data_IF_633852822523
#
_entry.id   IF_633852822523
#
_cell.length_a   1.000
_cell.length_b   1.000
_cell.length_c   1.000
_cell.angle_alpha   90.00
_cell.angle_beta   90.00
_cell.angle_gamma   90.00
#
_symmetry.space_group_name_H-M   'P 1'
#
loop_
_entity.id
_entity.type
_entity.pdbx_description
1 polymer ?
#
# COMPACT_ATOMS: atom_id res chain seq x y z
N UNK A 1 62.83 -2.45 22.13
CA UNK A 1 62.35 -3.34 20.47
C UNK A 1 61.40 -4.23 20.23
N UNK A 2 61.81 -5.40 21.20
CA UNK A 2 61.02 -6.76 21.29
C UNK A 2 59.20 -6.31 21.92
N UNK A 3 58.99 -5.27 22.66
CA UNK A 3 57.62 -5.19 23.01
C UNK A 3 56.39 -4.46 22.05
N UNK A 4 57.30 -3.76 21.13
CA UNK A 4 56.46 -3.57 19.97
C UNK A 4 55.80 -4.23 19.38
N UNK A 5 56.81 -5.17 18.97
CA UNK A 5 56.69 -6.07 17.99
C UNK A 5 55.61 -6.92 18.11
N UNK A 6 55.44 -7.51 19.19
CA UNK A 6 54.28 -8.47 19.96
C UNK A 6 52.79 -7.90 20.39
N UNK A 7 53.00 -6.39 20.26
CA UNK A 7 51.85 -5.73 19.73
C UNK A 7 51.14 -5.10 18.59
N UNK A 8 52.04 -5.11 17.61
CA UNK A 8 51.54 -5.06 16.06
C UNK A 8 51.15 -6.26 15.42
N UNK A 9 51.82 -7.46 16.28
CA UNK A 9 51.67 -8.81 15.36
C UNK A 9 49.88 -8.99 16.10
N UNK A 10 49.78 -9.13 17.42
CA UNK A 10 48.62 -9.54 17.93
C UNK A 10 47.40 -8.34 17.48
N UNK A 11 47.84 -6.92 17.05
CA UNK A 11 46.86 -6.54 16.48
C UNK A 11 46.57 -6.77 14.79
N UNK A 12 47.17 -7.25 14.16
CA UNK A 12 47.04 -8.13 13.07
C UNK A 12 46.51 -9.20 12.78
N UNK A 13 46.84 -10.17 13.65
CA UNK A 13 45.93 -11.64 14.57
C UNK A 13 44.82 -11.36 14.37
N UNK A 14 44.71 -10.23 15.45
CA UNK A 14 43.27 -9.39 15.97
C UNK A 14 42.58 -9.64 14.60
N UNK A 15 43.11 -8.33 13.65
CA UNK A 15 42.24 -7.82 12.35
C UNK A 15 41.79 -9.08 11.22
N UNK A 16 43.33 -10.20 11.51
CA UNK A 16 42.88 -11.09 10.41
C UNK A 16 41.73 -12.40 11.19
N UNK A 17 41.36 -12.66 12.41
CA UNK A 17 40.65 -13.46 12.73
C UNK A 17 39.10 -12.72 12.63
N UNK A 18 39.13 -10.97 12.52
CA UNK A 18 38.07 -10.30 12.48
C UNK A 18 37.04 -10.66 11.11
N UNK A 19 38.39 -10.51 9.88
CA UNK A 19 38.37 -10.52 8.46
C UNK A 19 37.31 -12.13 8.72
N UNK A 20 38.23 -12.86 8.96
CA UNK A 20 37.62 -14.44 8.87
C UNK A 20 36.09 -15.14 9.70
N UNK A 21 35.79 -14.22 10.49
CA UNK A 21 34.54 -14.31 11.51
C UNK A 21 33.72 -13.50 9.82
N UNK A 22 34.28 -12.46 9.50
CA UNK A 22 33.23 -11.77 8.58
C UNK A 22 32.98 -12.34 7.27
N UNK A 23 33.69 -13.54 6.74
CA UNK A 23 34.00 -13.78 5.49
C UNK A 23 33.29 -15.26 5.60
N UNK A 24 33.54 -15.95 7.18
CA UNK A 24 32.38 -17.28 6.86
C UNK A 24 31.35 -17.08 6.96
N UNK A 25 30.53 -16.03 7.93
CA UNK A 25 29.67 -16.27 7.95
C UNK A 25 28.36 -15.32 6.82
N UNK A 26 29.41 -14.90 5.96
CA UNK A 26 28.78 -14.58 4.26
C UNK A 26 28.47 -15.74 3.38
N UNK A 27 29.60 -16.56 3.65
CA UNK A 27 29.42 -18.08 2.70
C UNK A 27 28.39 -19.07 2.92
N UNK A 28 28.02 -18.90 5.12
CA UNK A 28 26.98 -19.33 5.53
C UNK A 28 25.68 -19.22 4.76
N UNK A 29 25.23 -17.86 4.87
CA UNK A 29 24.12 -17.29 4.59
C UNK A 29 23.65 -17.58 3.01
N UNK A 30 24.30 -17.51 2.25
CA UNK A 30 24.58 -17.48 0.84
C UNK A 30 24.21 -19.18 0.17
N UNK A 31 24.93 -19.89 1.24
CA UNK A 31 24.18 -21.45 0.89
C UNK A 31 23.37 -22.06 1.78
N UNK A 32 22.86 -21.24 2.86
CA UNK A 32 21.37 -21.99 3.64
C UNK A 32 20.12 -20.76 2.43
N UNK A 33 20.47 -19.94 1.70
CA UNK A 33 19.07 -19.37 1.33
C UNK A 33 19.24 -19.95 0.06
N UNK A 34 20.59 -20.50 -0.78
CA UNK A 34 20.61 -21.15 -1.77
C UNK A 34 19.79 -22.70 -1.58
N UNK A 35 19.91 -23.22 -0.39
CA UNK A 35 19.67 -24.29 -0.14
C UNK A 35 17.75 -24.90 0.14
N UNK A 36 17.18 -23.34 0.39
CA UNK A 36 16.04 -23.09 0.77
C UNK A 36 15.49 -22.78 -1.05
N UNK A 37 15.88 -21.98 -1.72
CA UNK A 37 15.56 -21.91 -3.20
C UNK A 37 15.76 -22.88 -4.36
N UNK A 38 16.49 -24.21 -3.80
CA UNK A 38 16.37 -25.22 -4.51
C UNK A 38 15.54 -26.59 -4.41
N UNK A 39 14.36 -25.79 -3.25
CA UNK A 39 13.35 -26.96 -2.89
C UNK A 39 12.42 -27.04 -4.24
N UNK A 40 12.16 -28.24 -4.44
CA UNK A 40 10.99 -28.75 -5.61
C UNK A 40 10.01 -27.80 -6.01
N UNK A 41 9.44 -27.11 -5.26
CA UNK A 41 8.38 -26.22 -5.53
C UNK A 41 8.51 -24.87 -6.16
N UNK A 42 10.21 -24.25 -6.03
CA UNK A 42 10.49 -23.14 -6.82
C UNK A 42 11.22 -23.69 -7.78
N UNK A 43 11.00 -24.58 -8.41
CA UNK A 43 11.66 -25.45 -9.50
C UNK A 43 11.82 -24.58 -11.11
N UNK A 44 10.13 -24.44 -11.04
CA UNK A 44 9.77 -23.90 -12.30
C UNK A 44 9.33 -22.60 -12.07
N UNK A 45 9.79 -21.90 -11.10
CA UNK A 45 9.14 -20.82 -10.81
C UNK A 45 10.16 -19.30 -11.02
N UNK A 46 10.14 -18.21 -11.44
CA UNK A 46 10.93 -17.30 -11.65
C UNK A 46 11.19 -16.57 -9.96
N UNK A 47 12.54 -16.16 -9.83
CA UNK A 47 12.98 -15.58 -8.40
C UNK A 47 13.63 -14.82 -8.26
N UNK A 48 13.76 -13.79 -7.43
CA UNK A 48 14.60 -12.56 -7.70
C UNK A 48 14.69 -12.63 -5.77
N UNK A 49 15.74 -12.63 -5.27
CA UNK A 49 16.15 -12.02 -3.73
C UNK A 49 17.16 -11.39 -3.99
N UNK A 50 16.92 -10.22 -3.18
CA UNK A 50 18.11 -9.39 -2.30
C UNK A 50 18.03 -8.83 -1.00
N UNK A 51 19.35 -9.18 -0.40
CA UNK A 51 19.35 -8.72 1.06
C UNK A 51 20.59 -7.98 1.23
N UNK A 52 20.13 -6.90 1.82
CA UNK A 52 21.61 -6.17 1.89
C UNK A 52 21.60 -6.15 3.50
N UNK A 53 22.61 -5.02 4.42
CA UNK A 53 22.60 -4.85 5.31
C UNK A 53 22.46 -3.12 5.48
N UNK A 54 21.41 -2.88 6.31
CA UNK A 54 20.41 -1.63 6.09
C UNK A 54 21.86 -0.67 6.78
N UNK A 55 22.51 -0.69 7.58
CA UNK A 55 23.55 0.54 7.99
C UNK A 55 24.63 0.25 7.23
N UNK A 56 25.28 -0.27 6.91
CA UNK A 56 26.66 -1.12 5.90
C UNK A 56 26.25 -0.76 4.32
N UNK A 57 24.95 -1.06 4.11
CA UNK A 57 24.57 -1.42 2.69
C UNK A 57 25.45 -2.46 1.65
N UNK A 58 25.86 -3.28 2.73
CA UNK A 58 26.56 -4.00 2.17
C UNK A 58 25.42 -5.70 1.58
N UNK A 59 25.74 -5.66 0.14
CA UNK A 59 25.07 -6.88 -0.37
C UNK A 59 25.32 -8.17 0.36
N UNK A 60 24.36 -9.21 1.12
CA UNK A 60 24.87 -10.12 1.52
C UNK A 60 24.24 -11.03 0.53
N UNK A 61 23.27 -10.87 -0.26
CA UNK A 61 22.89 -12.01 -0.79
C UNK A 61 21.82 -11.58 -2.34
N UNK A 62 22.53 -12.05 -3.28
CA UNK A 62 21.68 -11.07 -4.84
C UNK A 62 21.14 -12.88 -5.85
N UNK A 63 20.05 -12.97 -5.91
CA UNK A 63 19.88 -13.60 -6.90
C UNK A 63 18.58 -13.00 -7.85
N UNK A 64 18.99 -12.27 -9.48
CA UNK A 64 18.48 -12.07 -10.16
C UNK A 64 17.82 -10.57 -9.93
N UNK A 65 18.60 -9.86 -8.74
CA UNK A 65 18.35 -8.35 -8.31
C UNK A 65 17.94 -8.16 -9.33
N UNK A 66 18.59 -7.77 -10.75
CA UNK A 66 18.50 -6.90 -11.78
C UNK A 66 17.13 -7.38 -12.46
N UNK A 67 16.28 -8.17 -12.32
CA UNK A 67 15.33 -8.53 -13.12
C UNK A 67 13.84 -8.45 -12.53
N UNK A 68 13.45 -8.02 -14.17
CA UNK A 68 11.82 -7.44 -13.74
C UNK A 68 11.04 -8.61 -13.44
N UNK A 69 10.18 -8.15 -12.60
CA UNK A 69 8.87 -9.03 -11.52
C UNK A 69 7.60 -8.04 -11.68
N UNK A 70 6.33 -9.09 -11.80
CA UNK A 70 5.05 -8.23 -11.36
C UNK A 70 5.30 -8.39 -9.78
N UNK A 71 5.28 -6.91 -9.34
CA UNK A 71 4.95 -6.87 -7.76
C UNK A 71 3.93 -7.64 -6.98
N UNK A 72 2.78 -6.90 -7.84
CA UNK A 72 1.71 -7.27 -6.69
C UNK A 72 1.69 -6.02 -6.13
N UNK A 73 0.99 -6.24 -4.77
CA UNK A 73 0.50 -5.57 -3.46
C UNK A 73 2.21 -4.49 -3.01
N UNK A 74 3.41 -5.29 -3.52
CA UNK A 74 4.83 -4.42 -2.69
C UNK A 74 4.69 -3.21 -3.37
N UNK A 75 3.86 -3.03 -4.51
CA UNK A 75 4.22 -1.82 -5.23
C UNK A 75 3.19 -0.69 -4.22
N UNK A 76 2.19 -0.82 -2.90
CA UNK A 76 2.15 -0.30 -2.26
C UNK A 76 3.10 0.41 -0.90
N UNK A 77 4.83 -0.48 -1.19
CA UNK A 77 5.98 0.10 -0.25
C UNK A 77 6.41 1.49 -1.10
N UNK A 78 5.92 1.67 -2.58
CA UNK A 78 6.39 2.68 -3.58
C UNK A 78 5.21 3.72 -3.03
N UNK A 79 4.13 3.45 -3.34
CA UNK A 79 2.87 4.16 -2.88
C UNK A 79 2.86 5.08 -1.39
N UNK A 80 3.41 4.35 -0.12
CA UNK A 80 3.42 4.95 0.92
C UNK A 80 4.89 5.71 0.92
N UNK A 81 5.94 5.14 0.24
CA UNK A 81 6.74 6.33 0.22
C UNK A 81 6.63 7.47 -0.27
N UNK A 82 6.01 7.60 -1.65
CA UNK A 82 5.41 8.80 -2.25
C UNK A 82 4.27 9.74 -1.31
N UNK A 83 3.20 9.12 -0.56
CA UNK A 83 2.61 9.71 0.49
C UNK A 83 3.54 10.27 1.71
N UNK A 84 4.54 9.93 1.98
CA UNK A 84 5.59 10.32 2.97
C UNK A 84 6.32 11.70 2.53
N UNK A 85 6.53 11.86 1.18
CA UNK A 85 7.09 12.63 0.39
C UNK A 85 6.52 14.11 0.41
N UNK A 86 5.80 13.80 -0.23
CA UNK A 86 4.08 14.92 -0.75
C UNK A 86 3.62 14.85 0.00
N UNK A 87 2.53 13.99 0.87
CA UNK A 87 1.18 14.46 2.14
C UNK A 87 1.97 15.20 3.02
N UNK A 88 1.47 15.90 3.60
CA UNK A 88 1.37 16.43 4.79
C UNK A 88 0.93 15.81 6.18
N UNK A 89 1.28 15.67 7.48
CA UNK A 89 1.20 14.94 8.58
C UNK A 89 -0.41 14.31 8.32
N UNK A 90 -1.18 15.42 8.37
CA UNK A 90 -3.09 15.43 8.03
C UNK A 90 -3.12 15.06 6.62
N UNK A 91 -4.23 14.27 6.30
CA UNK A 91 -4.26 14.67 5.02
C UNK A 91 -5.11 15.77 4.69
N UNK A 92 -4.62 16.10 3.37
CA UNK A 92 -5.72 17.28 2.41
C UNK A 92 -7.24 16.38 2.62
N UNK A 93 -8.19 17.23 2.85
CA UNK A 93 -9.32 15.97 3.04
C UNK A 93 -10.61 16.88 1.87
N UNK A 94 -10.52 18.55 1.70
CA UNK A 94 -11.01 19.20 1.12
C UNK A 94 -10.50 20.56 0.45
N UNK A 95 -10.67 20.98 -0.43
CA UNK A 95 -10.19 21.99 -1.08
C UNK A 95 -11.70 23.17 -1.23
N UNK A 96 -11.46 24.14 -0.89
CA UNK A 96 -12.49 25.17 -1.09
C UNK A 96 -11.83 26.82 -1.58
N UNK A 97 -13.28 27.40 -2.32
CA UNK A 97 -13.07 28.99 -2.21
C UNK A 97 -14.28 29.61 -1.99
N UNK A 98 -14.92 30.42 -1.56
CA UNK A 98 -15.73 31.35 -1.46
C UNK A 98 -16.15 32.63 -2.53
N UNK A 99 -17.19 32.61 -3.04
CA UNK A 99 -17.37 33.58 -4.09
C UNK A 99 -19.06 34.00 -4.01
N UNK A 100 -19.19 35.08 -3.86
CA UNK A 100 -20.85 35.61 -4.17
C UNK A 100 -21.81 34.62 -3.08
N UNK A 101 -21.43 34.98 -1.44
CA UNK A 101 -22.04 33.89 -0.64
C UNK A 101 -21.57 32.71 -0.68
N UNK A 102 -21.27 31.58 -1.91
CA UNK A 102 -21.14 30.34 -2.38
C UNK A 102 -19.96 29.73 -1.32
N UNK A 103 -19.91 29.21 -1.26
CA UNK A 103 -19.07 28.21 -0.71
C UNK A 103 -18.64 26.68 -1.86
N UNK A 104 -17.65 27.14 -2.72
CA UNK A 104 -17.31 26.40 -3.59
C UNK A 104 -16.09 24.99 -3.24
N UNK A 105 -16.55 23.70 -3.57
CA UNK A 105 -15.82 22.73 -2.81
C UNK A 105 -15.34 21.67 -4.11
N UNK A 106 -13.59 21.20 -3.93
CA UNK A 106 -13.72 19.76 -4.40
C UNK A 106 -12.71 19.04 -3.35
N UNK A 107 -13.39 18.25 -4.14
CA UNK A 107 -12.61 16.67 -3.04
C UNK A 107 -10.94 16.27 -3.66
N UNK A 108 -10.51 16.18 -2.75
CA UNK A 108 -8.72 16.16 -3.35
C UNK A 108 -8.32 14.43 -2.97
N UNK A 109 -9.06 13.31 -3.57
CA UNK A 109 -8.93 12.17 -3.45
C UNK A 109 -8.18 11.33 -2.00
N UNK A 110 -8.74 11.93 -0.96
CA UNK A 110 -8.85 11.41 0.33
C UNK A 110 -9.84 10.24 1.01
N UNK A 111 -9.64 8.78 1.01
CA UNK A 111 -10.05 8.14 1.45
C UNK A 111 -10.89 7.90 2.63
N UNK A 112 -10.87 8.58 3.42
CA UNK A 112 -11.47 8.52 4.73
C UNK A 112 -12.82 8.79 4.78
N UNK A 113 -13.12 9.77 4.01
CA UNK A 113 -14.29 10.47 4.64
C UNK A 113 -15.80 9.12 4.55
N UNK A 114 -16.18 9.42 5.22
CA UNK A 114 -17.50 8.15 6.08
C UNK A 114 -16.94 6.70 5.61
N UNK A 115 -15.61 6.38 5.76
CA UNK A 115 -15.34 5.20 5.10
C UNK A 115 -15.56 4.32 5.88
N UNK A 116 -15.77 2.63 5.47
CA UNK A 116 -16.47 1.83 7.22
C UNK A 116 -14.97 1.85 8.08
N UNK A 117 -14.32 1.71 7.90
CA UNK A 117 -13.08 1.88 8.79
C UNK A 117 -12.50 3.12 9.72
N UNK A 118 -12.56 4.43 8.36
CA UNK A 118 -12.01 5.11 9.21
C UNK A 118 -12.93 6.51 9.93
N UNK A 119 -13.89 6.31 9.03
CA UNK A 119 -15.24 6.47 9.91
C UNK A 119 -14.92 8.09 10.15
N UNK A 120 -13.92 9.08 9.05
CA UNK A 120 -13.23 10.47 9.32
C UNK A 120 -14.86 11.51 9.10
N UNK A 121 -15.53 12.04 9.36
CA UNK A 121 -16.67 13.16 9.55
C UNK A 121 -16.13 14.34 9.74
N UNK A 122 -14.82 14.81 9.95
CA UNK A 122 -13.82 16.48 10.04
C UNK A 122 -14.76 17.17 8.80
N UNK A 123 -14.53 16.58 7.55
CA UNK A 123 -15.56 17.83 6.37
C UNK A 123 -16.68 17.98 6.31
N UNK A 124 -17.33 16.86 6.95
CA UNK A 124 -18.91 16.53 7.14
C UNK A 124 -19.36 17.55 8.26
N UNK A 125 -18.50 17.80 9.55
CA UNK A 125 -18.84 18.48 10.55
C UNK A 125 -18.40 20.20 9.93
N UNK A 126 -17.59 20.55 9.34
CA UNK A 126 -17.44 21.97 8.88
C UNK A 126 -18.43 22.23 7.88
N UNK A 127 -18.47 21.32 7.05
CA UNK A 127 -19.74 21.53 5.70
C UNK A 127 -20.38 21.81 6.48
N UNK A 128 -21.29 21.30 7.41
CA UNK A 128 -22.45 21.71 8.34
C UNK A 128 -22.92 23.04 8.90
N UNK A 129 -21.28 23.82 8.66
CA UNK A 129 -21.49 25.07 9.24
C UNK A 129 -21.63 25.92 8.24
N UNK A 130 -21.70 25.72 6.85
CA UNK A 130 -21.83 26.74 5.57
C UNK A 130 -23.33 26.74 5.25
N UNK A 131 -23.41 27.58 4.78
CA UNK A 131 -24.58 27.93 3.89
C UNK A 131 -25.07 27.27 2.38
N UNK A 132 -24.66 28.23 1.75
CA UNK A 132 -24.78 27.75 0.44
C UNK A 132 -23.08 26.98 -0.14
N UNK A 133 -23.60 25.41 -0.74
CA UNK A 133 -21.84 24.79 -1.02
C UNK A 133 -22.67 24.54 -2.45
N UNK A 134 -21.45 24.82 -3.41
CA UNK A 134 -21.05 24.17 -4.62
C UNK A 134 -20.18 22.91 -4.57
N UNK A 135 -20.88 21.99 -5.06
CA UNK A 135 -19.45 20.99 -5.98
C UNK A 135 -19.37 20.92 -7.14
N UNK A 136 -17.54 20.91 -6.84
CA UNK A 136 -17.12 20.92 -8.19
C UNK A 136 -16.46 19.58 -8.13
N UNK A 137 -16.76 18.40 -9.47
CA UNK A 137 -15.96 17.32 -9.25
C UNK A 137 -15.13 16.74 -10.71
N UNK A 138 -14.60 18.29 -11.45
CA UNK A 138 -14.04 17.87 -12.75
C UNK A 138 -12.51 18.94 -12.41
N UNK A 139 -11.62 18.29 -10.93
CA UNK A 139 -10.46 18.30 -10.87
C UNK A 139 -9.37 17.32 -11.10
N UNK A 140 -10.22 16.23 -11.69
CA UNK A 140 -9.21 14.79 -11.80
C UNK A 140 -9.10 14.82 -12.99
N UNK A 141 -8.14 13.85 -13.64
CA UNK A 141 -7.87 13.34 -14.38
C UNK A 141 -7.84 11.57 -14.84
N UNK A 142 -8.57 11.10 -14.09
CA UNK A 142 -8.35 9.27 -14.00
C UNK A 142 -9.68 8.71 -14.45
N UNK A 143 -9.44 7.34 -14.91
CA UNK A 143 -10.63 6.33 -15.78
C UNK A 143 -11.25 5.85 -13.93
N UNK A 144 -12.25 5.37 -14.31
CA UNK A 144 -13.06 4.29 -12.94
C UNK A 144 -11.99 3.37 -12.49
N UNK A 145 -10.83 2.93 -12.95
CA UNK A 145 -10.10 1.40 -12.55
C UNK A 145 -8.29 1.70 -13.32
N UNK A 146 -7.83 1.32 -12.54
CA UNK A 146 -5.93 1.11 -13.10
C UNK A 146 -5.70 1.01 -14.11
N UNK A 147 -4.75 1.05 -15.27
CA UNK A 147 -4.27 0.61 -15.87
C UNK A 147 -3.93 -1.09 -15.81
N UNK A 148 -4.66 -1.84 -16.73
CA UNK A 148 -4.80 -3.69 -16.58
C UNK A 148 -5.11 -4.03 -15.59
N UNK A 149 -6.55 -3.46 -15.04
CA UNK A 149 -7.19 -3.94 -13.74
C UNK A 149 -8.23 -5.01 -14.45
N UNK A 150 -8.43 -6.27 -14.63
CA UNK A 150 -9.50 -6.82 -14.98
C UNK A 150 -10.81 -6.84 -15.17
N UNK A 151 -11.60 -6.59 -16.42
CA UNK A 151 -12.72 -6.20 -16.04
C UNK A 151 -13.78 -6.67 -14.98
N UNK A 152 -13.51 -8.30 -14.80
CA UNK A 152 -14.16 -9.08 -13.97
C UNK A 152 -14.24 -9.14 -12.44
N UNK A 153 -12.78 -8.38 -12.58
CA UNK A 153 -13.01 -7.89 -10.46
C UNK A 153 -14.08 -6.97 -9.95
N UNK A 154 -14.61 -6.26 -10.96
CA UNK A 154 -15.72 -4.77 -10.73
C UNK A 154 -16.82 -4.50 -9.33
N UNK A 155 -16.99 -6.06 -8.72
CA UNK A 155 -18.01 -6.41 -7.81
C UNK A 155 -17.02 -6.94 -6.55
N UNK A 156 -15.56 -6.63 -6.73
CA UNK A 156 -14.85 -7.45 -5.69
C UNK A 156 -14.59 -6.00 -5.23
N UNK A 157 -14.40 -6.79 -3.52
CA UNK A 157 -13.79 -5.30 -2.71
C UNK A 157 -12.54 -4.63 -2.74
N UNK A 158 -11.79 -5.21 -3.52
CA UNK A 158 -10.64 -4.89 -3.85
C UNK A 158 -10.45 -4.24 -5.20
N UNK A 159 -11.13 -3.69 -5.76
CA UNK A 159 -11.61 -2.91 -7.22
C UNK A 159 -12.36 -2.42 -6.97
N UNK A 160 -12.65 -1.00 -6.21
CA UNK A 160 -13.85 0.15 -6.06
C UNK A 160 -12.82 0.90 -6.95
N UNK A 161 -13.87 1.81 -7.90
CA UNK A 161 -13.37 3.18 -8.70
C UNK A 161 -13.11 4.13 -8.36
N UNK A 162 -12.02 4.37 -8.71
CA UNK A 162 -11.56 5.74 -8.56
C UNK A 162 -12.09 7.04 -8.53
N UNK A 163 -12.36 8.05 -7.31
CA UNK A 163 -12.90 9.44 -7.72
C UNK A 163 -11.96 10.29 -6.78
N UNK A 164 -12.38 11.59 -7.11
CA UNK A 164 -11.87 12.76 -6.52
C UNK A 164 -12.15 13.02 -5.07
N UNK A 165 -14.13 12.48 -4.75
CA UNK A 165 -13.95 12.33 -3.45
C UNK A 165 -14.90 11.30 -3.09
N UNK A 166 -14.18 10.18 -3.08
CA UNK A 166 -14.49 8.60 -2.46
C UNK A 166 -15.18 8.11 -1.07
N UNK A 167 -16.59 9.43 -1.12
CA UNK A 167 -17.18 8.96 0.09
C UNK A 167 -17.69 7.34 0.62
N UNK A 168 -17.83 7.25 1.49
CA UNK A 168 -18.00 5.63 1.93
C UNK A 168 -16.79 5.04 1.50
N UNK A 169 -15.55 5.18 0.68
CA UNK A 169 -14.53 4.58 0.33
C UNK A 169 -15.28 3.69 -0.67
N UNK A 170 -15.95 4.18 -1.46
CA UNK A 170 -16.88 3.92 -3.11
C UNK A 170 -17.41 2.31 -2.54
N UNK A 171 -17.75 2.36 -1.59
CA UNK A 171 -18.40 1.00 -1.45
C UNK A 171 -19.76 0.89 -1.01
N UNK A 172 -20.68 -0.09 -0.85
CA UNK A 172 -21.70 -0.07 0.04
C UNK A 172 -21.66 -0.96 1.35
N UNK A 173 -21.98 -0.98 2.34
CA UNK A 173 -21.72 -2.47 3.13
C UNK A 173 -22.93 -2.47 2.99
N UNK A 174 -22.95 -4.24 3.36
CA UNK A 174 -24.14 -4.82 2.67
C UNK A 174 -24.40 -5.75 3.81
N UNK A 175 -25.23 -6.44 4.79
CA UNK A 175 -25.68 -7.06 5.88
C UNK A 175 -26.43 -7.72 5.67
N UNK A 176 -26.92 -9.08 6.03
CA UNK A 176 -28.15 -10.05 6.00
C UNK A 176 -28.33 -11.03 7.16
N UNK A 177 -27.58 -10.75 8.22
CA UNK A 177 -27.27 -11.54 9.41
C UNK A 177 -28.44 -11.33 10.34
N UNK A 178 -28.85 -10.48 10.75
CA UNK A 178 -29.67 -9.73 11.38
C UNK A 178 -30.91 -9.13 11.26
N UNK A 179 -31.36 -9.17 9.42
CA UNK A 179 -32.09 -8.56 9.03
C UNK A 179 -31.13 -7.66 7.56
N UNK A 180 -31.87 -6.91 6.33
CA UNK A 180 -31.00 -6.19 5.57
C UNK A 180 -30.15 -4.88 6.06
N UNK A 181 -29.00 -4.90 6.38
CA UNK A 181 -28.85 -3.75 6.37
C UNK A 181 -27.35 -3.13 5.33
N UNK A 182 -27.93 -1.79 4.77
CA UNK A 182 -27.06 -0.99 4.03
C UNK A 182 -26.90 0.03 3.97
N UNK A 183 -25.38 0.67 3.66
CA UNK A 183 -24.96 1.96 4.31
C UNK A 183 -24.09 2.03 3.16
N UNK A 184 -24.33 3.14 2.13
CA UNK A 184 -24.93 4.50 2.65
C UNK A 184 -26.42 3.66 2.21
N UNK A 185 -27.85 4.39 2.97
CA UNK A 185 -28.77 4.05 3.61
C UNK A 185 -29.32 4.61 1.66
N UNK A 186 -29.28 5.38 0.99
CA UNK A 186 -29.51 5.78 -0.84
C UNK A 186 -29.43 4.29 -1.28
N UNK A 187 -28.86 3.33 -0.80
CA UNK A 187 -28.49 2.34 -1.88
C UNK A 187 -29.53 0.83 -1.39
N UNK A 188 -30.51 1.48 -0.43
CA UNK A 188 -31.04 0.52 0.15
C UNK A 188 -31.87 0.00 -0.31
N UNK A 189 -32.62 0.84 -0.89
CA UNK A 189 -33.90 0.25 -2.14
C UNK A 189 -33.12 -0.09 -3.66
N UNK A 190 -31.83 0.05 -3.55
CA UNK A 190 -30.99 -1.18 -5.05
C UNK A 190 -31.11 -2.41 -4.32
N UNK A 191 -30.59 -2.54 -3.25
CA UNK A 191 -30.29 -4.14 -2.70
C UNK A 191 -31.27 -4.90 -2.40
N UNK A 192 -31.18 -6.39 -2.76
CA UNK A 192 -31.85 -7.54 -3.05
C UNK A 192 -31.24 -8.75 -1.95
N UNK A 193 -32.05 -9.52 -1.39
CA UNK A 193 -31.35 -10.68 -0.97
C UNK A 193 -31.98 -11.72 -1.73
N UNK A 194 -30.81 -12.47 -2.28
CA UNK A 194 -31.07 -12.91 -3.85
C UNK A 194 -30.55 -14.30 -3.50
N UNK A 195 -30.27 -15.35 -3.86
CA UNK A 195 -28.94 -16.71 -4.03
C UNK A 195 -28.69 -16.57 -4.87
N UNK A 196 -27.39 -15.60 -5.81
CA UNK A 196 -26.73 -15.61 -6.49
C UNK A 196 -25.09 -15.14 -5.66
N UNK A 197 -23.87 -15.46 -6.98
CA UNK A 197 -22.63 -14.92 -6.52
C UNK A 197 -22.39 -13.40 -7.08
N UNK A 198 -22.77 -12.85 -7.52
CA UNK A 198 -23.11 -11.91 -8.20
C UNK A 198 -23.30 -10.50 -7.33
N UNK A 199 -22.37 -9.63 -6.90
CA UNK A 199 -22.73 -8.87 -5.79
C UNK A 199 -23.21 -7.76 -6.43
N UNK A 200 -22.87 -7.75 -7.55
CA UNK A 200 -23.07 -5.79 -8.16
C UNK A 200 -23.24 -5.96 -9.81
N UNK A 201 -24.59 -5.04 -10.30
CA UNK A 201 -24.79 -5.56 -11.67
C UNK A 201 -23.44 -4.81 -11.89
N UNK A 202 -22.60 -4.97 -13.65
CA UNK A 202 -21.89 -4.43 -13.53
C UNK A 202 -21.61 -2.79 -13.78
N UNK A 203 -22.57 -2.33 -14.66
CA UNK A 203 -22.60 -0.67 -14.74
C UNK A 203 -23.47 0.13 -13.88
N UNK A 204 -24.68 -1.17 -13.19
CA UNK A 204 -25.36 -0.10 -12.21
C UNK A 204 -25.27 -0.91 -10.65
N UNK A 205 -25.97 0.38 -9.82
CA UNK A 205 -25.61 0.33 -8.40
C UNK A 205 -26.99 -0.39 -7.88
N UNK A 206 -27.24 -1.65 -8.43
CA UNK A 206 -28.25 -2.59 -8.05
C UNK A 206 -27.07 -3.46 -7.04
N UNK A 207 -27.53 -4.29 -6.07
CA UNK A 207 -26.93 -4.82 -5.68
C UNK A 207 -27.76 -6.39 -4.80
N UNK A 208 -27.11 -7.23 -4.95
CA UNK A 208 -27.35 -8.93 -4.27
C UNK A 208 -26.26 -9.11 -3.10
N UNK A 209 -27.43 -9.62 -2.43
CA UNK A 209 -26.50 -10.46 -0.89
C UNK A 209 -27.14 -11.44 -0.89
N UNK A 210 -26.51 -12.92 -0.86
CA UNK A 210 -26.97 -14.25 -0.23
C UNK A 210 -27.77 -14.36 0.82
N UNK A 211 -28.78 -14.94 0.86
CA UNK A 211 -29.05 -15.73 1.82
C UNK A 211 -28.62 -16.21 3.59
N UNK A 212 -27.55 -16.79 2.88
CA UNK A 212 -26.94 -17.49 3.29
C UNK A 212 -25.27 -16.85 4.40
N UNK A 213 -25.22 -15.52 3.53
CA UNK A 213 -24.16 -14.24 3.90
C UNK A 213 -23.92 -14.36 5.47
N UNK A 214 -22.95 -14.32 5.80
CA UNK A 214 -22.53 -14.56 7.57
C UNK A 214 -21.93 -13.00 7.87
N UNK A 215 -22.07 -12.31 7.13
CA UNK A 215 -20.40 -11.48 6.81
C UNK A 215 -21.13 -10.03 6.34
N UNK A 216 -20.83 -8.74 6.80
CA UNK A 216 -20.94 -7.41 5.99
C UNK A 216 -20.22 -7.85 4.77
N UNK A 217 -20.44 -7.59 3.30
CA UNK A 217 -19.72 -7.86 2.34
C UNK A 217 -19.53 -5.85 2.04
N UNK A 218 -18.42 -5.50 1.45
CA UNK A 218 -18.15 -4.28 1.00
C UNK A 218 -18.17 -4.39 -0.45
N UNK A 219 -19.07 -3.82 -1.12
CA UNK A 219 -19.29 -4.14 -2.73
C UNK A 219 -19.33 -2.94 -2.80
N UNK A 220 -17.97 -2.72 -4.36
CA UNK A 220 -18.08 -1.31 -5.00
C UNK A 220 -19.03 -0.89 -5.57
N UNK A 221 -19.38 0.60 -5.60
CA UNK A 221 -20.41 1.44 -6.57
C UNK A 221 -20.01 1.85 -7.43
N UNK A 222 -20.42 2.20 -8.81
CA UNK A 222 -20.54 2.61 -9.79
C UNK A 222 -20.24 4.60 -8.92
N UNK A 223 -19.74 5.20 -9.74
CA UNK A 223 -19.67 6.50 -9.23
C UNK A 223 -20.16 7.35 -10.25
N UNK A 224 -20.38 8.47 -9.79
CA UNK A 224 -21.00 9.42 -10.97
C UNK A 224 -21.06 10.52 -10.20
N UNK A 225 -21.15 12.19 -10.78
CA UNK A 225 -21.18 13.24 -10.40
C UNK A 225 -22.29 13.65 -9.33
N UNK A 226 -23.67 13.39 -9.76
CA UNK A 226 -24.50 13.36 -9.25
C UNK A 226 -24.62 12.11 -8.06
N UNK A 227 -24.27 10.72 -8.22
CA UNK A 227 -24.18 9.98 -7.13
C UNK A 227 -23.59 10.48 -5.76
N UNK A 228 -22.42 11.42 -5.94
CA UNK A 228 -20.94 12.09 -5.24
C UNK A 228 -22.15 12.78 -4.23
N UNK A 229 -22.64 13.70 -5.39
CA UNK A 229 -24.00 15.15 -5.10
C UNK A 229 -24.90 14.58 -4.08
N UNK A 230 -25.58 13.28 -4.39
CA UNK A 230 -26.67 12.96 -4.04
C UNK A 230 -25.87 11.93 -2.61
N UNK A 231 -24.95 11.35 -2.12
CA UNK A 231 -24.51 11.32 -1.10
C UNK A 231 -24.18 12.15 -0.03
N UNK A 232 -23.22 13.15 -0.60
CA UNK A 232 -23.33 14.28 0.58
C UNK A 232 -24.27 15.29 0.73
N UNK A 233 -25.49 15.31 -0.19
CA UNK A 233 -26.36 15.71 0.37
C UNK A 233 -27.31 14.77 1.33
N UNK A 234 -27.36 13.64 1.63
CA UNK A 234 -27.61 12.16 2.53
C UNK A 234 -26.69 12.15 3.74
N UNK A 235 -25.21 12.95 3.39
CA UNK A 235 -24.32 13.01 4.99
C UNK A 235 -24.65 14.26 5.49
N UNK A 236 -24.89 15.62 4.73
CA UNK A 236 -25.39 16.46 5.46
C UNK A 236 -26.16 17.45 6.23
N UNK A 237 -27.36 16.76 5.19
CA UNK A 237 -29.05 16.71 5.70
C UNK A 237 -28.92 18.04 4.69
N UNK A 238 -28.74 18.86 3.66
CA UNK A 238 -28.36 19.65 2.88
C UNK A 238 -28.67 19.93 1.58
N UNK A 239 -29.02 20.86 0.57
CA UNK A 239 -28.58 21.01 -0.78
C UNK A 239 -27.74 20.88 -1.25
N UNK A 240 -26.96 20.58 -2.35
CA UNK A 240 -25.71 20.65 -2.45
C UNK A 240 -26.02 21.06 -4.20
N UNK A 241 -25.10 22.19 -4.59
CA UNK A 241 -25.35 23.21 -5.84
C UNK A 241 -23.98 21.87 -6.96
N UNK A 242 -24.48 21.11 -7.95
CA UNK A 242 -23.13 20.53 -8.71
C UNK A 242 -22.71 22.14 -9.40
N UNK A 243 -21.72 22.40 -9.48
CA UNK A 243 -20.65 23.57 -10.39
C UNK A 243 -20.39 22.56 -11.42
N UNK A 244 -20.55 23.64 -12.19
CA UNK A 244 -19.09 23.24 -13.70
C UNK A 244 -17.66 23.77 -13.73
N UNK A 245 -17.57 24.45 -12.81
CA UNK A 245 -16.45 26.08 -12.89
C UNK A 245 -16.32 25.94 -11.35
N UNK A 246 -15.02 26.10 -11.11
CA UNK A 246 -14.07 26.62 -9.98
C UNK A 246 -13.90 27.84 -9.75
N UNK A 247 -13.98 29.14 -8.87
CA UNK A 247 -14.00 30.28 -8.86
C UNK A 247 -12.32 30.13 -9.12
N UNK A 248 -11.52 31.39 -9.59
CA UNK A 248 -10.43 31.62 -10.14
C UNK A 248 -9.52 32.15 -8.54
N UNK A 249 -8.44 32.03 -8.40
CA UNK A 249 -8.36 32.44 -6.49
C UNK A 249 -7.47 31.31 -6.02
N UNK A 250 -7.06 32.21 -4.61
CA UNK A 250 -6.62 31.08 -3.81
C UNK A 250 -7.39 29.79 -3.33
N UNK A 251 -7.28 28.91 -3.54
CA UNK A 251 -7.54 27.49 -2.88
C UNK A 251 -7.16 27.44 -1.25
N UNK A 252 -8.29 27.16 -0.45
CA UNK A 252 -8.30 26.97 0.95
C UNK A 252 -8.09 25.57 1.27
N UNK A 253 -7.61 24.97 2.49
CA UNK A 253 -7.50 23.50 2.50
C UNK A 253 -8.09 23.05 3.82
N UNK A 254 -8.89 22.06 3.53
CA UNK A 254 -9.59 21.62 5.28
C UNK A 254 -8.20 20.06 4.89
N UNK A 255 -7.87 20.18 6.65
CA UNK A 255 -7.04 19.15 6.86
C UNK A 255 -7.55 17.47 7.76
N UNK A 256 -7.88 16.45 7.21
CA UNK A 256 -8.49 15.44 7.74
C UNK A 256 -7.59 14.81 8.67
N UNK A 257 -7.82 13.47 9.12
CA UNK A 257 -6.88 12.51 10.34
C UNK A 257 -5.63 12.62 9.67
N UNK A 258 -4.10 11.86 10.80
CA UNK A 258 -3.64 11.65 10.29
C UNK A 258 -3.02 10.53 9.05
N UNK A 259 -2.48 10.96 8.08
CA UNK A 259 -2.25 9.69 7.35
C UNK A 259 -1.71 8.62 7.26
N UNK A 260 -0.94 8.58 8.47
CA UNK A 260 -0.07 7.29 9.27
C UNK A 260 -1.23 5.82 9.34
N UNK A 261 -2.31 6.73 9.96
CA UNK A 261 -3.61 5.92 10.11
C UNK A 261 -4.03 5.07 8.90
N UNK A 262 -4.15 6.19 7.58
CA UNK A 262 -4.33 5.39 6.58
C UNK A 262 -3.02 4.79 5.85
N UNK A 263 -1.98 5.18 5.71
CA UNK A 263 -0.81 4.40 5.98
C UNK A 263 -0.94 2.86 5.92
N UNK A 264 -0.95 2.71 7.53
CA UNK A 264 -0.73 1.39 8.39
C UNK A 264 -2.52 0.88 7.52
N UNK A 265 -3.34 1.08 7.63
CA UNK A 265 -4.44 0.62 6.89
C UNK A 265 -4.22 -0.18 5.85
N UNK A 266 -3.67 0.95 4.76
CA UNK A 266 -3.57 0.45 3.64
C UNK A 266 -2.14 -0.67 3.75
N UNK A 267 -1.17 -0.86 4.49
CA UNK A 267 -0.45 -2.08 4.18
C UNK A 267 -0.73 -2.85 5.02
N UNK A 268 -1.22 -2.89 5.62
CA UNK A 268 -1.62 -3.86 6.71
C UNK A 268 -2.82 -5.40 6.55
N UNK A 269 -4.22 -4.48 5.82
CA UNK A 269 -4.82 -4.62 5.48
C UNK A 269 -4.70 -5.08 3.63
N UNK A 270 -3.67 -4.92 3.05
CA UNK A 270 -2.99 -4.78 1.62
C UNK A 270 -4.16 -3.87 0.77
N UNK A 271 -5.27 -2.92 1.27
CA UNK A 271 -5.82 -2.32 0.70
C UNK A 271 -5.58 -1.33 -0.75
N UNK A 272 -6.27 -2.31 -1.65
CA UNK A 272 -6.17 -1.24 -2.95
C UNK A 272 -6.46 -0.11 -3.04
N UNK A 273 -7.77 0.34 -2.61
CA UNK A 273 -8.20 1.52 -3.02
C UNK A 273 -8.16 2.54 -2.39
N UNK A 274 -7.19 2.06 -0.86
CA UNK A 274 -6.53 3.20 0.05
C UNK A 274 -5.41 3.60 -0.96
N UNK A 275 -4.43 2.65 -1.53
CA UNK A 275 -3.40 3.42 -1.79
C UNK A 275 -3.35 3.62 -3.40
N UNK A 276 -4.53 3.45 -4.21
CA UNK A 276 -4.84 4.12 -5.58
C UNK A 276 -5.14 5.65 -4.99
N UNK A 277 -5.89 6.18 -3.86
CA UNK A 277 -6.79 6.83 -3.14
C UNK A 277 -5.25 7.70 -2.71
N UNK A 278 -4.40 7.38 -1.80
CA UNK A 278 -3.26 7.59 -1.46
C UNK A 278 -2.48 8.98 -2.30
N UNK A 279 -2.00 7.86 -3.97
CA UNK A 279 -1.57 8.02 -4.92
C UNK A 279 -2.11 9.12 -5.50
N UNK A 280 -3.26 9.46 -5.64
CA UNK A 280 -4.42 10.25 -6.31
C UNK A 280 -4.08 11.52 -5.95
N UNK A 281 -4.49 11.42 -3.90
CA UNK A 281 -4.28 12.63 -3.32
C UNK A 281 -2.84 13.16 -3.39
N UNK A 282 -2.14 12.04 -2.99
CA UNK A 282 -0.30 12.94 -3.21
C UNK A 282 0.10 13.89 -4.72
N UNK A 283 -0.68 13.34 -5.45
CA UNK A 283 -0.45 13.87 -6.67
C UNK A 283 -1.41 15.94 -6.53
N UNK A 284 -2.11 16.44 -5.92
CA UNK A 284 -2.34 17.29 -5.67
C UNK A 284 -1.23 18.12 -4.86
N UNK A 285 -0.44 17.87 -4.83
CA UNK A 285 1.01 18.62 -4.39
C UNK A 285 1.95 19.16 -5.34
N UNK A 286 1.64 18.30 -6.54
CA UNK A 286 2.37 18.66 -8.11
C UNK A 286 2.17 18.58 -9.03
N UNK A 287 0.67 19.07 -8.81
CA UNK A 287 -0.74 19.50 -10.40
C UNK A 287 -1.55 19.77 -9.49
N UNK A 288 -2.31 20.79 -10.13
CA UNK A 288 -3.79 21.61 -9.94
C UNK A 288 -5.07 20.43 -10.14
N UNK A 289 -4.86 19.48 -11.30
CA UNK A 289 -5.75 18.44 -11.67
C UNK A 289 -5.25 17.11 -11.04
N UNK A 290 -5.88 16.42 -9.64
CA UNK A 290 -5.71 15.00 -9.99
C UNK A 290 -5.37 14.12 -10.34
N UNK A 291 -3.97 13.71 -10.39
CA UNK A 291 -3.84 12.61 -11.66
C UNK A 291 -2.19 11.54 -10.92
N UNK A 292 -3.00 10.23 -10.75
CA UNK A 292 -2.32 9.19 -10.83
C UNK A 292 -0.52 9.43 -11.29
N UNK A 293 -0.90 9.47 -12.70
CA UNK A 293 0.68 9.51 -13.60
C UNK A 293 1.50 10.20 -13.28
N UNK A 294 0.60 11.47 -13.13
CA UNK A 294 1.14 12.82 -12.34
C UNK A 294 2.28 12.56 -11.44
N UNK A 295 1.84 11.94 -10.53
CA UNK A 295 2.21 11.63 -8.97
C UNK A 295 3.56 10.64 -9.44
N UNK A 296 3.29 9.59 -10.01
CA UNK A 296 4.18 8.59 -10.75
C UNK A 296 5.25 9.36 -10.72
N UNK A 297 5.34 10.38 -12.33
CA UNK A 297 6.60 10.49 -12.93
C UNK A 297 7.52 11.81 -12.16
N UNK A 298 6.80 12.33 -11.33
CA UNK A 298 7.17 13.45 -10.77
C UNK A 298 8.08 12.66 -9.75
N UNK A 299 7.89 11.44 -8.74
CA UNK A 299 8.27 10.70 -8.06
C UNK A 299 9.78 9.81 -8.75
N UNK A 300 9.28 9.37 -9.84
CA UNK A 300 10.60 8.98 -10.90
C UNK A 300 12.11 9.73 -11.31
N UNK A 301 11.09 10.98 -11.74
CA UNK A 301 11.86 12.00 -11.85
C UNK A 301 12.74 12.74 -11.02
N UNK A 302 12.27 12.53 -9.67
CA UNK A 302 12.72 14.04 -8.63
C UNK A 302 13.16 12.86 -7.33
N UNK A 303 12.79 11.71 -7.23
CA UNK A 303 12.81 10.93 -5.77
C UNK A 303 13.26 9.40 -5.99
N UNK A 304 13.45 8.95 -7.26
CA UNK A 304 13.85 7.64 -7.51
C UNK A 304 14.20 7.52 -8.57
N UNK A 305 15.05 8.96 -9.24
CA UNK A 305 15.83 8.45 -10.22
C UNK A 305 17.23 7.95 -10.47
N UNK A 306 17.45 7.46 -9.06
CA UNK A 306 19.00 6.87 -8.32
C UNK A 306 18.41 5.57 -8.68
N UNK A 307 17.16 5.16 -9.09
CA UNK A 307 17.64 3.42 -8.94
C UNK A 307 18.14 3.36 -9.45
N UNK A 308 18.70 1.47 -9.36
CA UNK A 308 19.77 1.12 -10.51
C UNK A 308 19.08 0.26 -11.80
N UNK A 309 17.84 0.10 -11.38
CA UNK A 309 16.79 -0.13 -12.51
C UNK A 309 15.26 0.90 -12.59
N UNK A 310 15.00 1.59 -13.32
CA UNK A 310 13.81 2.27 -13.39
C UNK A 310 12.70 1.21 -13.64
N UNK A 311 11.58 1.10 -12.65
CA UNK A 311 10.25 0.40 -12.98
C UNK A 311 9.45 1.21 -14.05
N UNK A 312 8.55 0.03 -14.40
CA UNK A 312 7.41 0.45 -14.94
C UNK A 312 6.15 0.50 -14.16
N UNK A 313 5.83 1.54 -13.20
CA UNK A 313 5.44 1.97 -12.51
C UNK A 313 3.45 2.52 -13.23
N UNK A 314 2.41 1.75 -12.53
CA UNK A 314 1.28 2.08 -13.43
C UNK A 314 -0.32 2.55 -12.45
N UNK A 315 0.30 1.79 -11.37
CA UNK A 315 -1.11 2.13 -10.13
C UNK A 315 -0.13 2.11 -9.17
N UNK A 316 -0.85 2.72 -8.00
CA UNK A 316 -0.67 3.03 -6.14
C UNK A 316 -0.69 1.00 -5.61
N UNK A 317 -1.81 0.44 -6.03
CA UNK A 317 -2.50 -0.49 -5.38
C UNK A 317 -1.10 -2.15 -5.91
N UNK A 318 -0.96 -2.13 -7.13
CA UNK A 318 0.17 -3.36 -7.78
C UNK A 318 -0.70 -4.35 -7.98
N UNK A 319 -2.47 -3.75 -8.37
CA UNK A 319 -3.37 -5.07 -9.04
C UNK A 319 -2.81 -5.02 -10.70
N UNK A 320 -2.86 -3.63 -10.66
CA UNK A 320 -1.63 -4.02 -12.79
C UNK A 320 -0.72 -5.41 -12.68
N UNK A 321 -1.06 -6.28 -13.74
CA UNK A 321 -0.25 -6.67 -14.44
C UNK A 321 1.30 -6.12 -14.89
N UNK A 322 0.61 -4.97 -15.39
CA UNK A 322 1.71 -3.59 -15.82
C UNK A 322 2.84 -2.87 -15.15
N UNK A 323 2.73 -3.59 -13.90
CA UNK A 323 3.83 -3.07 -12.82
C UNK A 323 5.00 -4.29 -13.43
N UNK A 324 6.27 -3.16 -13.27
CA UNK A 324 7.32 -4.41 -13.09
C UNK A 324 8.65 -3.72 -12.60
N UNK A 325 8.92 -4.07 -11.54
CA UNK A 325 10.25 -4.17 -10.85
C UNK A 325 11.34 -4.91 -10.47
N UNK A 326 11.99 -4.41 -10.19
CA UNK A 326 13.57 -5.47 -9.67
C UNK A 326 13.90 -5.43 -8.07
N UNK A 327 13.96 -6.95 -7.43
CA UNK A 327 14.26 -7.10 -6.37
C UNK A 327 15.01 -5.68 -5.41
N UNK A 328 15.65 -5.47 -6.40
CA UNK A 328 17.49 -4.20 -6.04
C UNK A 328 16.49 -3.06 -6.07
N UNK A 329 15.44 -2.83 -7.26
CA UNK A 329 14.75 -1.47 -6.78
C UNK A 329 13.96 -1.23 -5.74
N UNK A 330 13.45 -2.59 -5.01
CA UNK A 330 12.68 -2.36 -3.67
C UNK A 330 13.91 -2.21 -2.95
N UNK A 331 14.73 -3.03 -2.71
CA UNK A 331 15.47 -2.83 -1.43
C UNK A 331 16.14 -1.01 -1.14
N UNK A 332 16.38 -0.35 -2.69
CA UNK A 332 16.91 0.66 -2.58
C UNK A 332 15.32 1.94 -2.19
N UNK A 333 14.40 1.75 -2.93
CA UNK A 333 13.21 2.05 -2.04
C UNK A 333 12.88 2.01 -0.12
N UNK A 334 13.21 0.66 0.25
CA UNK A 334 13.50 0.67 1.52
C UNK A 334 14.67 0.97 2.13
N UNK A 335 15.72 0.99 1.91
CA UNK A 335 16.72 1.36 2.15
C UNK A 335 16.37 3.42 2.08
N UNK A 336 15.88 4.47 1.43
CA UNK A 336 15.64 4.97 1.39
C UNK A 336 14.63 5.27 2.71
N UNK A 337 13.38 4.83 2.55
CA UNK A 337 12.62 4.80 3.80
C UNK A 337 13.37 4.81 5.32
N UNK A 338 14.33 3.92 5.68
CA UNK A 338 15.32 3.64 6.49
C UNK A 338 15.71 4.59 6.82
N UNK A 339 16.38 5.43 5.35
CA UNK A 339 17.18 6.70 5.54
C UNK A 339 16.40 7.87 6.46
N UNK A 340 15.04 8.05 5.72
CA UNK A 340 14.35 9.37 6.17
C UNK A 340 13.56 9.40 7.27
N UNK A 341 12.81 7.89 7.40
CA UNK A 341 11.78 7.89 8.18
C UNK A 341 12.30 7.78 9.81
N UNK A 342 11.87 8.19 10.82
CA UNK A 342 12.10 7.32 12.24
C UNK A 342 12.44 6.17 12.37
N UNK A 343 12.74 5.28 12.81
CA UNK A 343 13.10 3.90 13.03
C UNK A 343 11.64 2.98 13.76
N UNK A 344 11.23 3.96 15.01
CA UNK A 344 9.68 3.88 15.49
C UNK A 344 8.68 4.47 14.69
N UNK A 345 8.58 5.08 13.78
CA UNK A 345 7.39 5.35 13.01
C UNK A 345 7.66 4.59 11.81
N UNK A 346 8.45 4.13 11.22
CA UNK A 346 8.74 3.26 9.97
C UNK A 346 8.08 1.51 10.59
N UNK A 347 8.34 1.27 11.56
CA UNK A 347 8.04 0.14 12.43
C UNK A 347 6.68 -0.07 12.63
N UNK A 348 6.53 1.33 13.06
CA UNK A 348 4.86 1.48 13.59
C UNK A 348 3.78 1.61 12.51
N UNK A 349 4.44 1.86 11.21
CA UNK A 349 3.75 1.46 10.03
C UNK A 349 3.83 0.62 9.15
N UNK A 350 5.26 -0.42 8.91
CA UNK A 350 4.81 -1.54 8.37
C UNK A 350 4.59 -2.41 9.31
N UNK A 351 3.15 -3.21 8.56
CA UNK A 351 2.94 -4.42 9.13
C UNK A 351 3.99 -5.95 9.20
N UNK A 352 3.62 -6.58 10.65
CA UNK A 352 4.34 -7.56 10.75
C UNK A 352 4.25 -8.87 10.35
N UNK A 353 4.93 -9.54 9.93
CA UNK A 353 4.71 -10.92 8.73
C UNK A 353 5.12 -12.05 9.98
N UNK A 354 4.40 -12.74 10.33
CA UNK A 354 4.31 -14.03 10.71
C UNK A 354 4.45 -15.47 9.80
N UNK A 355 4.52 -16.58 10.54
CA UNK A 355 4.75 -17.64 9.66
C UNK A 355 3.80 -18.08 8.38
N UNK A 356 2.59 -17.57 8.65
CA UNK A 356 1.81 -17.93 7.38
C UNK A 356 1.14 -16.56 7.04
N UNK A 357 1.09 -15.27 7.41
CA UNK A 357 0.27 -14.22 7.08
C UNK A 357 1.03 -12.66 7.69
N UNK A 358 0.18 -11.87 7.00
CA UNK A 358 0.36 -10.57 8.15
C UNK A 358 -0.21 -10.91 8.94
N UNK A 359 0.16 -10.44 9.96
CA UNK A 359 -0.34 -10.32 11.33
C UNK A 359 -0.27 -9.06 12.27
N UNK A 360 -1.42 -8.78 12.91
CA UNK A 360 -1.54 -7.50 13.42
C UNK A 360 -0.25 -7.53 15.13
N UNK A 361 -0.75 -8.02 15.48
CA UNK A 361 -0.13 -8.61 16.70
C UNK A 361 1.17 -9.69 16.62
N UNK A 362 2.45 -9.87 17.01
CA UNK A 362 3.26 -10.25 17.16
C UNK A 362 2.84 -11.76 17.96
N UNK A 363 2.61 -12.98 17.67
CA UNK A 363 2.15 -14.53 18.21
C UNK A 363 3.13 -14.65 18.91
N UNK A 364 4.39 -15.14 18.46
CA UNK A 364 5.21 -16.12 19.33
C UNK A 364 5.73 -14.90 20.38
N UNK A 365 5.46 -15.86 21.90
CA UNK A 365 5.91 -14.48 23.03
C UNK A 365 7.61 -15.13 23.38
N UNK A 366 8.23 -15.80 22.62
CA UNK A 366 9.26 -16.46 22.69
C UNK A 366 10.40 -15.64 22.42
N UNK A 367 10.03 -14.65 20.99
CA UNK A 367 10.54 -14.08 20.29
C UNK A 367 10.52 -12.22 20.06
N UNK A 368 11.20 -11.26 20.32
CA UNK A 368 10.58 -9.82 19.96
C UNK A 368 10.38 -9.93 18.43
N UNK A 369 9.42 -8.95 18.17
CA UNK A 369 9.33 -9.36 16.30
C UNK A 369 10.49 -8.90 15.42
N UNK A 370 10.59 -10.08 14.86
CA UNK A 370 11.67 -9.41 13.61
C UNK A 370 11.37 -8.86 12.05
N UNK A 371 9.96 -9.37 11.73
CA UNK A 371 10.19 -9.39 10.36
C UNK A 371 8.82 -8.21 10.08
N UNK A 372 9.31 -7.14 9.64
CA UNK A 372 8.36 -6.04 9.34
C UNK A 372 8.42 -6.25 7.69
N UNK A 373 7.31 -6.36 7.10
CA UNK A 373 7.39 -6.81 5.69
C UNK A 373 6.10 -6.33 4.91
N UNK A 374 5.88 -5.91 3.66
CA UNK A 374 4.51 -6.16 2.65
C UNK A 374 4.65 -7.37 2.05
N UNK A 375 3.27 -8.25 1.96
CA UNK A 375 3.09 -9.06 1.49
C UNK A 375 2.57 -8.48 0.02
N UNK A 376 2.63 -9.21 -1.30
CA UNK A 376 1.77 -9.50 -2.87
C UNK A 376 1.55 -10.72 -3.02
N UNK A 377 0.04 -10.84 -3.59
CA UNK A 377 -0.26 -11.52 -4.35
C UNK A 377 -1.07 -11.35 -5.31
N UNK A 378 -0.49 -11.84 -6.42
CA UNK A 378 -2.04 -12.18 -7.62
C UNK A 378 -1.51 -13.43 -8.51
N UNK A 379 -2.77 -13.84 -8.67
CA UNK A 379 -2.59 -15.35 -9.57
C UNK A 379 -1.08 -15.63 -10.56
N UNK A 380 -0.22 -16.57 -9.72
CA UNK A 380 0.48 -17.58 -9.74
C UNK A 380 2.17 -16.14 -9.20
N UNK A 381 1.90 -15.48 -8.48
CA UNK A 381 2.72 -14.23 -8.12
C UNK A 381 2.52 -13.83 -6.44
N UNK A 382 3.52 -14.13 -5.72
CA UNK A 382 3.70 -14.15 -4.38
C UNK A 382 4.92 -13.47 -4.19
N UNK A 383 4.93 -12.21 -3.42
CA UNK A 383 6.20 -11.41 -3.44
C UNK A 383 6.62 -11.07 -1.80
N UNK A 384 7.72 -10.94 -0.52
CA UNK A 384 7.53 -10.47 0.23
C UNK A 384 8.66 -9.04 0.37
N UNK A 385 8.75 -7.95 0.57
CA UNK A 385 9.51 -6.99 0.58
C UNK A 385 9.70 -6.15 2.26
N UNK A 386 10.80 -5.62 2.96
CA UNK A 386 10.60 -5.03 3.92
C UNK A 386 12.24 -5.18 4.86
N UNK A 387 11.90 -5.83 5.95
CA UNK A 387 13.25 -5.80 7.15
C UNK A 387 12.60 -6.88 7.69
N UNK A 388 14.08 -7.31 8.53
CA UNK A 388 14.30 -8.09 9.13
C UNK A 388 15.71 -7.79 10.34
N UNK A 389 15.04 -7.76 11.54
CA UNK A 389 15.82 -7.52 12.86
C UNK A 389 16.78 -8.97 13.17
N UNK A 390 17.71 -8.91 13.19
CA UNK A 390 18.95 -10.46 13.52
C UNK A 390 18.74 -10.28 14.98
N UNK A 391 18.79 -11.55 15.63
CA UNK A 391 19.07 -12.12 16.90
C UNK A 391 20.27 -11.08 17.34
N UNK A 392 21.46 -11.18 16.51
CA UNK A 392 22.78 -10.28 16.72
C UNK A 392 22.76 -8.78 16.72
N UNK A 393 21.06 -8.16 16.50
CA UNK A 393 20.84 -7.07 16.34
C UNK A 393 21.28 -5.92 15.36
N UNK A 394 21.27 -6.62 14.05
CA UNK A 394 21.42 -6.50 13.03
C UNK A 394 20.14 -6.08 11.72
N UNK A 395 19.77 -4.71 11.39
CA UNK A 395 18.71 -4.45 10.05
C UNK A 395 19.53 -5.45 9.31
N UNK A 396 18.51 -5.97 8.91
CA UNK A 396 18.36 -6.38 6.87
C UNK A 396 17.22 -5.78 6.44
N UNK A 397 17.68 -5.55 5.11
CA UNK A 397 16.46 -4.81 3.98
C UNK A 397 16.73 -6.24 3.25
N UNK A 398 15.21 -6.66 2.89
CA UNK A 398 15.12 -7.73 1.49
C UNK A 398 13.84 -7.20 0.54
N UNK A 399 14.34 -7.86 -0.37
CA UNK A 399 13.49 -8.22 -1.48
C UNK A 399 13.04 -9.78 -1.77
N UNK A 400 12.40 -10.56 -1.21
CA UNK A 400 12.29 -11.57 -2.53
C UNK A 400 10.58 -11.94 -3.13
N UNK A 401 10.78 -12.05 -4.52
CA UNK A 401 9.99 -11.63 -5.41
C UNK A 401 9.97 -13.49 -6.13
N UNK A 402 8.67 -14.03 -6.11
CA UNK A 402 8.37 -15.39 -6.67
C UNK A 402 6.82 -14.72 -7.97
N UNK A 403 7.45 -15.44 -9.01
CA UNK A 403 6.63 -15.29 -10.22
C UNK A 403 6.54 -16.69 -10.95
N UNK A 404 5.30 -16.88 -11.14
CA UNK A 404 5.36 -18.36 -12.19
C UNK A 404 4.98 -19.33 -11.67
N UNK A 405 4.77 -19.30 -10.46
CA UNK A 405 4.74 -20.47 -9.99
C UNK A 405 3.62 -21.16 -10.06
N UNK A 406 3.33 -22.42 -10.11
CA UNK A 406 2.32 -22.76 -10.12
C UNK A 406 1.83 -24.12 -8.95
N UNK A 407 2.31 -23.95 -7.73
CA UNK A 407 2.16 -24.85 -6.40
C UNK A 407 1.24 -23.24 -5.80
N UNK A 408 0.34 -23.99 -4.46
CA UNK A 408 -0.18 -23.32 -3.82
C UNK A 408 0.92 -22.02 -2.99
N UNK A 409 0.79 -21.08 -2.96
CA UNK A 409 0.87 -19.95 -2.56
C UNK A 409 1.34 -19.85 -1.03
N UNK A 410 0.73 -20.77 -0.39
CA UNK A 410 1.12 -21.39 0.97
C UNK A 410 3.02 -21.96 1.42
N UNK A 411 2.81 -22.96 0.57
CA UNK A 411 4.02 -23.59 0.03
C UNK A 411 5.39 -22.48 -0.25
N UNK A 412 5.03 -21.51 -0.90
CA UNK A 412 5.86 -20.17 -1.28
C UNK A 412 6.27 -19.48 -0.14
N UNK A 413 5.19 -19.13 0.71
CA UNK A 413 4.97 -18.24 1.84
C UNK A 413 6.19 -19.21 2.88
N UNK A 414 5.52 -20.31 3.37
CA UNK A 414 6.43 -21.27 3.96
C UNK A 414 8.03 -20.80 4.20
N UNK A 415 8.60 -21.42 2.17
CA UNK A 415 9.93 -21.25 2.03
C UNK A 415 10.45 -20.04 2.66
N UNK A 416 9.58 -18.80 2.10
CA UNK A 416 10.20 -17.43 2.40
C UNK A 416 10.47 -17.03 4.08
N UNK A 417 9.55 -17.89 4.64
CA UNK A 417 9.04 -17.62 6.11
C UNK A 417 10.47 -18.56 6.27
N UNK A 418 10.85 -19.51 6.62
CA UNK A 418 11.97 -20.34 7.10
C UNK A 418 13.60 -19.67 6.85
N UNK A 419 13.28 -18.99 5.40
CA UNK A 419 14.31 -18.67 4.76
C UNK A 419 15.08 -17.02 5.68
N UNK A 420 14.25 -16.24 5.92
CA UNK A 420 13.85 -15.05 6.63
C UNK A 420 14.00 -15.16 7.83
N UNK A 421 13.61 -16.85 8.91
CA UNK A 421 13.73 -16.81 10.11
C UNK A 421 15.12 -17.09 10.30
N UNK A 422 15.82 -17.85 9.12
CA UNK A 422 17.30 -18.59 9.22
C UNK A 422 18.32 -17.36 9.09
N UNK A 423 17.39 -16.58 8.75
CA UNK A 423 18.88 -14.97 8.85
C UNK A 423 18.23 -14.66 9.90
N UNK A 424 17.13 -14.35 10.65
CA UNK A 424 16.80 -13.81 12.01
C UNK A 424 17.63 -14.70 13.21
N UNK A 425 18.07 -15.91 12.67
CA UNK A 425 18.72 -16.93 13.90
C UNK A 425 20.13 -17.01 13.63
N UNK A 426 20.38 -16.52 12.54
CA UNK A 426 22.41 -16.80 12.13
C UNK A 426 22.85 -15.89 11.41
N UNK A 427 22.51 -14.12 11.26
CA UNK A 427 23.08 -13.49 11.25
C UNK A 427 23.21 -12.24 11.80
#
# INVERSE_FOLDING_TARGET
>A
MYALNKSLHNLLIFNLLSILFLSIGCNSTKKMVNSQLKNNHLGNSFHGVVIIDANTRKEIYNRNGDKYFTPASNTKIVTLYTGLKLLPKNIPTLKYAVANDTLFIEGTGDPSWLHPYFKDSTAIHWLRNQETIALYTKNHNENRYGPGWAWEDYDTSFSPEKSAMPLYGNVATISNVEGLEVSPNTFFNKTSVKDTTLKREELYNRFYVSPTQKDTLEVPFVTSDSLTQQLLESALDKKIILSHHFPEGVKHTVYGIENDSIFKRMLFKSDNFLAEQLLLAASANVSDTLSTKSAINFMLEHHLKDLEHQPRWVDGSGLSRYNLFTPRSFVQILQKLYNEVPEERLFGIFPLWGPDSTVETWEDPTTEPFLFAKSGSVGNNYNLSGYVKTKSGQLLIFSFMNNHFRVPSSEIRKTMYNTLKGLYENY
#
